data_IF_589199420939
#
_entry.id   IF_589199420939
#
_cell.length_a   1.000
_cell.length_b   1.000
_cell.length_c   1.000
_cell.angle_alpha   90.00
_cell.angle_beta   90.00
_cell.angle_gamma   90.00
#
_symmetry.space_group_name_H-M   'P 1'
#
loop_
_entity.id
_entity.type
_entity.pdbx_description
1 polymer ?
#
# COMPACT_ATOMS: atom_id res chain seq x y z
N UNK A 1 8.70 -5.80 8.01
CA UNK A 1 7.68 -5.28 8.88
C UNK A 1 7.55 -3.34 8.69
N UNK A 2 8.63 -2.43 8.44
CA UNK A 2 8.57 -1.19 8.64
C UNK A 2 7.84 -0.50 7.35
N UNK A 3 7.56 -1.26 6.23
CA UNK A 3 7.16 -0.30 4.91
C UNK A 3 6.20 0.09 4.97
N UNK A 4 5.03 -0.33 5.52
CA UNK A 4 3.43 0.14 5.82
C UNK A 4 3.20 1.26 6.32
N UNK A 5 4.40 1.83 7.40
CA UNK A 5 3.80 2.76 8.45
C UNK A 5 4.08 4.26 7.09
N UNK A 6 4.54 4.43 6.44
CA UNK A 6 4.67 5.66 5.76
C UNK A 6 3.40 6.18 5.09
N UNK A 7 2.57 6.06 4.98
CA UNK A 7 1.29 6.38 4.97
C UNK A 7 0.56 6.82 5.83
N UNK A 8 0.25 6.12 7.27
CA UNK A 8 0.11 6.40 8.32
C UNK A 8 0.55 7.60 9.20
N UNK A 9 2.31 7.66 8.47
CA UNK A 9 2.91 9.00 9.13
C UNK A 9 2.25 10.18 8.29
N UNK A 10 2.26 10.37 7.26
CA UNK A 10 1.59 11.18 6.87
C UNK A 10 0.34 12.11 7.52
N UNK A 11 -0.50 10.92 7.91
CA UNK A 11 -2.09 11.70 8.18
C UNK A 11 -1.61 12.01 9.82
N UNK A 12 -0.82 10.88 10.89
CA UNK A 12 -0.29 11.54 11.83
C UNK A 12 0.52 13.07 11.89
N UNK A 13 1.22 13.12 10.59
CA UNK A 13 2.10 13.94 10.67
C UNK A 13 1.28 15.75 10.73
N UNK A 14 0.00 15.41 9.34
CA UNK A 14 -0.97 16.02 9.21
C UNK A 14 -1.60 16.85 10.49
N UNK A 15 -1.99 15.82 11.21
CA UNK A 15 -2.56 16.06 12.67
C UNK A 15 -1.77 16.81 13.74
N UNK A 16 -0.24 16.08 13.71
CA UNK A 16 0.33 16.67 14.39
C UNK A 16 0.39 18.23 13.96
N UNK A 17 0.38 18.34 12.57
CA UNK A 17 0.87 19.69 11.83
C UNK A 17 -0.19 20.49 12.69
N UNK A 18 -1.55 19.80 12.34
CA UNK A 18 -2.92 20.57 12.55
C UNK A 18 -2.63 21.31 14.32
N UNK A 19 -2.53 20.05 14.96
CA UNK A 19 -2.38 20.63 16.56
C UNK A 19 -1.46 21.35 16.98
N UNK A 20 0.13 21.28 16.31
CA UNK A 20 1.24 21.98 16.39
C UNK A 20 0.93 23.94 16.21
N UNK A 21 0.35 23.37 14.85
CA UNK A 21 0.13 25.13 13.98
C UNK A 21 -0.89 25.72 14.97
N UNK A 22 -1.89 25.01 15.71
CA UNK A 22 -2.80 25.49 16.35
C UNK A 22 -2.09 25.99 17.63
N UNK A 23 -2.01 27.43 17.68
CA UNK A 23 -1.53 27.87 19.20
C UNK A 23 -3.12 28.41 19.97
N UNK A 24 -2.75 27.38 21.10
CA UNK A 24 -3.77 27.65 22.43
C UNK A 24 -4.12 28.72 22.47
N UNK A 25 -3.51 29.83 22.09
CA UNK A 25 -3.48 31.45 22.52
C UNK A 25 -4.08 32.42 21.70
N UNK A 26 -4.26 31.70 20.43
CA UNK A 26 -5.18 32.24 19.72
C UNK A 26 -6.72 32.81 19.84
N UNK A 27 -7.24 33.80 20.90
CA UNK A 27 -8.29 34.39 21.51
C UNK A 27 -9.42 34.28 20.61
N UNK A 28 -10.52 33.57 20.20
CA UNK A 28 -11.60 33.95 19.09
C UNK A 28 -11.94 35.41 19.34
N UNK A 29 -12.00 36.36 20.34
CA UNK A 29 -12.22 37.45 21.02
C UNK A 29 -11.62 38.74 20.53
N UNK A 30 -10.24 38.70 19.73
CA UNK A 30 -10.28 40.23 19.18
C UNK A 30 -11.11 40.14 17.74
N UNK A 31 -12.62 40.37 18.18
CA UNK A 31 -13.47 40.71 17.31
C UNK A 31 -13.25 42.38 16.74
N UNK A 32 -13.43 42.25 15.69
CA UNK A 32 -13.34 43.48 14.47
C UNK A 32 -15.00 43.26 14.36
N UNK A 33 -15.54 44.05 14.86
CA UNK A 33 -17.01 43.87 14.71
C UNK A 33 -17.88 43.84 13.32
N UNK A 34 -18.43 42.48 13.54
CA UNK A 34 -19.31 41.88 12.02
C UNK A 34 -20.60 42.83 11.87
N UNK A 35 -20.73 43.21 10.80
CA UNK A 35 -22.05 43.54 10.04
C UNK A 35 -22.54 42.76 8.86
N UNK A 36 -24.14 42.70 9.29
CA UNK A 36 -24.62 41.34 8.30
C UNK A 36 -24.58 41.64 7.31
N UNK A 37 -23.93 42.61 6.11
CA UNK A 37 -23.99 42.83 5.05
C UNK A 37 -22.34 42.13 4.17
N UNK A 38 -21.52 42.27 5.21
CA UNK A 38 -20.05 41.57 4.82
C UNK A 38 -19.67 40.62 4.93
N UNK A 39 -19.63 38.78 4.36
CA UNK A 39 -19.07 37.72 4.48
C UNK A 39 -17.53 38.41 4.42
N UNK A 40 -17.01 37.63 5.29
CA UNK A 40 -15.50 37.95 5.87
C UNK A 40 -15.17 36.65 4.97
N UNK A 41 -13.29 36.78 5.39
CA UNK A 41 -12.08 36.15 5.51
C UNK A 41 -11.15 35.62 6.46
N UNK A 42 -11.61 34.51 7.15
CA UNK A 42 -10.64 34.38 8.29
C UNK A 42 -9.42 34.29 8.19
N UNK A 43 -8.22 34.61 8.52
CA UNK A 43 -6.99 34.19 7.92
C UNK A 43 -6.40 33.39 9.82
N UNK A 44 -5.85 31.93 9.78
CA UNK A 44 -6.06 31.49 11.17
C UNK A 44 -6.83 30.21 11.17
N UNK A 45 -6.22 29.23 12.01
CA UNK A 45 -7.18 28.14 11.99
C UNK A 45 -8.31 28.10 13.25
N UNK A 46 -9.57 27.62 13.34
CA UNK A 46 -10.46 27.34 14.22
C UNK A 46 -10.99 26.50 14.36
N UNK A 47 -10.69 26.07 16.10
CA UNK A 47 -11.04 25.11 16.67
C UNK A 47 -12.20 25.54 17.51
N UNK A 48 -13.27 24.30 17.78
CA UNK A 48 -14.58 24.00 18.13
C UNK A 48 -14.30 23.04 19.08
N UNK A 49 -14.39 23.02 20.35
CA UNK A 49 -13.93 22.00 21.16
C UNK A 49 -15.50 21.03 22.24
N UNK A 50 -16.48 22.44 22.12
CA UNK A 50 -18.01 21.93 22.69
C UNK A 50 -18.84 22.69 21.77
N UNK A 51 -19.83 22.33 22.59
CA UNK A 51 -21.25 22.47 22.14
C UNK A 51 -21.54 23.87 21.79
N UNK A 52 -21.16 25.11 23.14
CA UNK A 52 -21.10 25.91 23.15
C UNK A 52 -20.21 26.83 22.23
N UNK A 53 -18.96 26.40 22.07
CA UNK A 53 -18.17 26.63 20.64
C UNK A 53 -18.83 26.94 19.11
N UNK A 54 -19.43 25.34 19.13
CA UNK A 54 -20.59 25.69 17.71
C UNK A 54 -21.76 26.58 17.60
N UNK A 55 -22.17 26.40 18.52
CA UNK A 55 -23.62 27.73 18.86
C UNK A 55 -23.33 28.89 18.42
N UNK A 56 -21.75 29.28 19.26
CA UNK A 56 -21.39 30.70 19.06
C UNK A 56 -20.26 30.79 18.08
N UNK A 57 -20.09 29.97 16.90
CA UNK A 57 -19.28 30.45 15.81
C UNK A 57 -20.05 31.81 15.10
N UNK A 58 -19.04 32.31 14.84
CA UNK A 58 -19.68 33.81 14.29
C UNK A 58 -20.24 33.68 12.86
N UNK A 59 -21.30 34.18 12.65
CA UNK A 59 -21.85 34.16 11.42
C UNK A 59 -21.74 34.97 10.15
N UNK A 60 -20.83 35.75 10.17
CA UNK A 60 -19.93 36.58 9.31
C UNK A 60 -18.40 35.94 8.12
N UNK A 61 -18.17 34.76 8.74
CA UNK A 61 -16.91 33.69 8.32
C UNK A 61 -17.29 32.80 7.11
N UNK A 62 -17.59 33.23 6.22
CA UNK A 62 -17.48 32.37 4.99
C UNK A 62 -16.61 31.65 4.49
N UNK A 63 -15.39 32.32 4.63
CA UNK A 63 -14.14 31.82 3.96
C UNK A 63 -13.06 31.77 5.43
N UNK A 64 -12.39 30.62 5.33
CA UNK A 64 -11.48 30.16 6.64
C UNK A 64 -9.76 29.85 5.31
N UNK A 65 -9.64 30.44 5.53
CA UNK A 65 -7.53 30.61 5.23
C UNK A 65 -7.26 29.66 6.49
N UNK A 66 -7.31 28.74 6.83
CA UNK A 66 -6.69 28.13 8.06
C UNK A 66 -7.13 26.17 7.90
N UNK A 67 -7.11 25.78 9.32
CA UNK A 67 -7.89 24.46 9.40
C UNK A 67 -9.15 25.16 10.34
N UNK A 68 -10.28 24.15 10.14
CA UNK A 68 -11.23 23.59 10.57
C UNK A 68 -11.57 22.73 11.79
N UNK A 69 -11.26 22.78 12.87
CA UNK A 69 -10.74 21.51 13.60
C UNK A 69 -12.29 21.10 14.64
N UNK A 70 -12.75 20.51 14.58
CA UNK A 70 -13.98 19.85 15.61
C UNK A 70 -13.59 19.13 16.35
N UNK A 71 -13.16 19.08 17.44
CA UNK A 71 -12.31 18.41 18.56
C UNK A 71 -12.61 18.29 19.67
N UNK A 72 -13.49 17.05 20.54
CA UNK A 72 -13.92 16.32 21.30
C UNK A 72 -12.88 16.38 22.27
N UNK A 73 -11.23 16.42 22.38
CA UNK A 73 -10.36 15.61 23.00
C UNK A 73 -10.67 16.76 24.37
N UNK A 74 -10.22 15.90 25.65
CA UNK A 74 -10.50 16.14 26.93
C UNK A 74 -11.73 17.68 27.64
N UNK A 75 -12.92 17.07 26.45
CA UNK A 75 -14.08 17.78 27.30
C UNK A 75 -14.45 16.85 28.18
N UNK A 76 -14.94 17.40 29.84
CA UNK A 76 -15.67 16.66 30.37
C UNK A 76 -17.10 16.81 30.25
N UNK A 77 -17.56 18.27 30.14
CA UNK A 77 -18.86 18.56 30.13
C UNK A 77 -19.04 19.32 28.73
N UNK A 78 -20.07 19.94 28.09
CA UNK A 78 -20.46 20.44 27.21
C UNK A 78 -20.22 19.92 25.88
N UNK A 79 -20.37 18.42 25.52
CA UNK A 79 -20.27 17.88 24.54
C UNK A 79 -20.46 18.56 22.97
N UNK A 80 -20.17 18.22 22.05
CA UNK A 80 -20.65 18.77 20.88
C UNK A 80 -21.44 17.29 20.55
N UNK A 81 -23.15 17.92 20.50
CA UNK A 81 -24.16 16.73 19.97
C UNK A 81 -24.89 16.91 18.76
N UNK A 82 -24.49 18.47 17.70
CA UNK A 82 -24.58 18.52 16.77
C UNK A 82 -23.96 19.71 15.79
N UNK A 83 -23.89 19.74 14.69
CA UNK A 83 -23.47 20.87 14.13
C UNK A 83 -23.76 21.83 13.52
N UNK A 84 -25.60 22.01 13.40
CA UNK A 84 -26.67 22.72 12.86
C UNK A 84 -26.18 24.16 12.83
N UNK A 85 -25.38 24.45 13.72
CA UNK A 85 -25.03 25.72 14.09
C UNK A 85 -24.39 26.91 13.29
N UNK A 86 -23.42 25.23 12.17
CA UNK A 86 -22.40 25.96 10.86
C UNK A 86 -23.10 25.74 10.11
N UNK A 87 -24.28 25.93 9.85
CA UNK A 87 -24.71 25.34 8.55
C UNK A 87 -25.26 27.09 7.77
N UNK A 88 -24.91 26.96 6.23
CA UNK A 88 -24.53 28.45 6.03
C UNK A 88 -23.75 29.60 6.57
N UNK A 89 -22.94 28.96 7.59
CA UNK A 89 -21.84 29.68 7.99
C UNK A 89 -20.24 29.79 7.62
N UNK A 90 -20.34 29.15 7.39
CA UNK A 90 -18.58 28.72 6.40
C UNK A 90 -19.04 27.59 5.03
N UNK A 91 -18.33 28.84 3.71
CA UNK A 91 -18.28 28.05 2.37
C UNK A 91 -17.15 27.34 1.92
N UNK A 92 -15.95 27.78 2.71
CA UNK A 92 -14.54 27.54 1.80
C UNK A 92 -13.53 27.30 3.39
N UNK A 93 -12.85 26.52 3.17
CA UNK A 93 -11.94 25.94 3.97
C UNK A 93 -10.56 25.84 3.01
N UNK A 94 -9.70 26.80 3.37
CA UNK A 94 -8.45 26.73 2.37
C UNK A 94 -7.36 25.72 2.70
N UNK A 95 -7.25 24.80 4.08
CA UNK A 95 -6.38 24.19 4.26
C UNK A 95 -7.41 22.65 4.67
N UNK A 96 -7.30 22.32 5.79
CA UNK A 96 -8.11 20.36 5.97
C UNK A 96 -9.01 20.79 7.37
N UNK A 97 -10.14 20.09 7.19
CA UNK A 97 -11.22 20.07 7.75
C UNK A 97 -10.96 18.37 8.94
N UNK A 98 -10.78 19.02 9.81
CA UNK A 98 -10.70 17.78 11.11
C UNK A 98 -12.06 17.41 11.95
N UNK A 99 -12.57 15.84 11.83
CA UNK A 99 -13.37 15.88 13.41
C UNK A 99 -13.22 14.88 14.02
N UNK A 100 -12.89 15.46 15.21
CA UNK A 100 -12.07 14.23 16.31
C UNK A 100 -13.09 13.73 17.19
N UNK A 101 -12.44 12.67 17.88
CA UNK A 101 -12.73 12.69 19.23
C UNK A 101 -14.26 12.85 19.79
N UNK A 102 -15.42 12.62 19.12
CA UNK A 102 -16.70 13.62 19.61
C UNK A 102 -17.50 11.65 20.02
N UNK A 103 -17.97 12.45 21.26
CA UNK A 103 -17.79 10.92 22.10
C UNK A 103 -19.71 10.62 21.58
N UNK A 104 -20.67 11.58 21.44
CA UNK A 104 -21.53 11.85 21.23
C UNK A 104 -22.19 12.52 20.10
N UNK A 105 -21.65 12.74 18.82
CA UNK A 105 -21.90 13.42 17.77
C UNK A 105 -22.92 12.16 16.99
N UNK A 106 -23.57 12.33 16.36
CA UNK A 106 -25.03 10.89 15.28
C UNK A 106 -23.86 11.08 14.11
N UNK A 107 -24.09 12.18 13.15
CA UNK A 107 -23.95 13.01 12.23
C UNK A 107 -23.37 14.28 12.09
N UNK A 108 -23.45 14.34 10.38
CA UNK A 108 -22.48 15.81 10.24
C UNK A 108 -23.66 17.00 9.91
N UNK A 109 -24.52 16.47 10.18
CA UNK A 109 -25.63 17.33 9.73
C UNK A 109 -25.44 18.77 9.99
N UNK A 110 -25.20 20.17 9.24
CA UNK A 110 -24.65 21.24 9.46
C UNK A 110 -23.40 21.76 9.06
N UNK A 111 -22.77 20.71 8.07
CA UNK A 111 -21.69 20.99 7.34
C UNK A 111 -21.68 21.27 5.51
N UNK A 112 -22.97 20.84 5.09
CA UNK A 112 -23.56 20.94 4.06
C UNK A 112 -23.82 22.04 2.95
N UNK A 113 -23.05 23.53 3.61
CA UNK A 113 -22.69 24.95 2.79
C UNK A 113 -21.33 24.99 2.46
N UNK A 114 -20.47 23.89 2.67
CA UNK A 114 -19.23 23.75 2.32
C UNK A 114 -18.71 23.50 1.13
N UNK A 115 -18.51 24.11 0.36
CA UNK A 115 -18.19 24.36 -1.21
C UNK A 115 -16.72 23.82 -1.39
N UNK A 116 -15.81 24.10 -0.67
CA UNK A 116 -14.47 23.81 -0.87
C UNK A 116 -13.42 23.88 0.15
N UNK A 117 -12.67 22.33 0.51
CA UNK A 117 -11.31 21.76 0.80
C UNK A 117 -10.48 21.77 0.44
N UNK A 118 -9.56 22.54 0.73
CA UNK A 118 -8.25 22.55 0.28
C UNK A 118 -7.27 21.68 -0.05
N UNK A 119 -7.40 21.18 1.46
CA UNK A 119 -5.80 19.76 2.08
C UNK A 119 -7.16 18.79 2.32
N UNK A 120 -6.88 18.25 3.20
CA UNK A 120 -7.88 17.15 3.84
C UNK A 120 -9.04 17.50 4.68
N UNK A 121 -10.09 15.87 4.69
CA UNK A 121 -10.58 15.72 5.24
C UNK A 121 -10.52 14.61 6.13
N UNK A 122 -10.47 14.78 7.39
CA UNK A 122 -10.14 14.20 8.73
C UNK A 122 -11.19 13.45 9.51
N UNK A 123 -11.81 12.27 9.42
CA UNK A 123 -12.71 12.09 10.88
C UNK A 123 -12.71 11.30 11.41
N UNK A 124 -12.00 11.36 12.85
CA UNK A 124 -11.67 10.05 13.30
C UNK A 124 -11.76 10.19 14.83
N UNK A 125 -12.22 8.80 15.67
CA UNK A 125 -12.53 8.48 17.03
C UNK A 125 -13.88 9.12 17.21
N UNK A 126 -14.84 9.17 16.26
CA UNK A 126 -16.03 9.70 16.67
C UNK A 126 -17.14 8.51 17.14
N UNK A 127 -16.66 7.81 18.39
CA UNK A 127 -18.08 6.63 18.49
C UNK A 127 -19.61 6.18 18.51
N UNK A 128 -19.99 7.67 17.88
CA UNK A 128 -21.64 7.94 17.76
C UNK A 128 -21.53 8.13 16.49
N UNK A 129 -20.94 8.38 15.72
CA UNK A 129 -21.32 8.98 14.13
C UNK A 129 -21.15 7.83 13.56
N UNK A 130 -22.44 7.71 12.77
CA UNK A 130 -23.36 6.20 12.40
C UNK A 130 -23.29 7.20 11.04
N UNK A 131 -23.48 8.59 10.17
CA UNK A 131 -23.95 8.43 9.32
C UNK A 131 -22.82 10.09 8.78
N UNK A 132 -22.60 10.05 7.38
CA UNK A 132 -21.89 11.41 6.64
C UNK A 132 -22.70 11.43 5.66
N UNK A 133 -23.63 11.31 5.47
CA UNK A 133 -24.21 11.48 3.76
C UNK A 133 -24.75 12.51 3.88
N UNK A 134 -24.83 13.30 4.64
CA UNK A 134 -24.75 15.05 4.94
C UNK A 134 -23.30 15.98 4.64
N UNK A 135 -22.41 15.04 4.25
CA UNK A 135 -21.17 15.43 3.78
C UNK A 135 -21.71 16.37 2.19
N UNK A 136 -21.05 17.48 2.39
CA UNK A 136 -21.48 18.03 0.80
C UNK A 136 -21.15 17.76 -0.45
N UNK A 137 -22.69 17.63 -0.76
CA UNK A 137 -22.24 17.02 -2.11
C UNK A 137 -21.52 17.89 -3.15
N UNK A 138 -21.45 19.75 -2.83
CA UNK A 138 -20.68 20.33 -3.40
C UNK A 138 -19.42 20.10 -4.14
N UNK A 139 -18.98 19.26 -2.84
CA UNK A 139 -17.75 19.21 -3.24
C UNK A 139 -17.33 17.69 -4.19
N UNK A 140 -16.31 17.83 -4.91
CA UNK A 140 -15.82 16.97 -5.83
C UNK A 140 -14.22 16.86 -5.98
N UNK A 141 -13.92 17.51 -5.41
CA UNK A 141 -12.18 16.96 -4.93
C UNK A 141 -12.12 16.98 -3.74
N UNK A 142 -10.66 16.47 -3.34
CA UNK A 142 -10.00 16.26 -1.69
C UNK A 142 -8.53 15.99 -1.91
N UNK A 143 -8.09 16.79 -1.04
CA UNK A 143 -6.13 15.83 -1.19
C UNK A 143 -6.59 14.59 -0.85
N UNK A 144 -6.74 14.94 0.42
CA UNK A 144 -6.18 13.63 1.54
C UNK A 144 -7.76 13.31 2.21
N UNK A 145 -8.76 11.61 2.21
CA UNK A 145 -9.45 11.43 3.25
C UNK A 145 -8.63 10.77 3.71
N UNK A 146 -9.25 10.87 5.25
CA UNK A 146 -8.91 9.63 6.94
C UNK A 146 -10.35 9.96 7.16
N UNK A 147 -10.41 8.28 7.37
CA UNK A 147 -11.51 7.93 8.21
C UNK A 147 -10.84 6.60 9.25
N UNK A 148 -10.39 6.95 10.07
CA UNK A 148 -9.64 6.29 10.89
C UNK A 148 -10.94 5.96 12.13
N UNK A 149 -10.26 4.95 12.93
CA UNK A 149 -10.83 4.23 14.49
C UNK A 149 -12.37 4.83 15.24
N UNK A 150 -13.04 3.93 15.45
CA UNK A 150 -14.72 4.81 16.61
C UNK A 150 -15.82 4.85 15.50
N UNK A 151 -15.69 5.45 14.12
CA UNK A 151 -16.80 5.80 13.51
C UNK A 151 -17.25 4.41 13.39
N UNK A 152 -18.82 4.69 13.57
CA UNK A 152 -19.77 3.58 13.53
C UNK A 152 -20.71 3.69 12.25
N UNK A 153 -19.58 4.10 10.95
CA UNK A 153 -20.11 4.31 9.59
C UNK A 153 -20.84 2.41 9.14
N UNK A 154 -22.08 2.40 9.01
CA UNK A 154 -22.88 0.86 8.36
C UNK A 154 -22.24 0.88 7.05
N UNK A 155 -22.08 2.29 5.80
CA UNK A 155 -21.77 2.49 4.66
C UNK A 155 -21.37 3.59 4.47
N UNK A 156 -20.36 4.09 3.31
CA UNK A 156 -20.26 5.57 3.03
C UNK A 156 -20.94 6.07 2.29
N UNK A 157 -20.79 7.21 2.55
CA UNK A 157 -21.88 8.09 1.91
C UNK A 157 -21.80 8.58 0.66
N UNK A 158 -22.85 8.25 -0.08
CA UNK A 158 -23.22 9.15 -1.90
C UNK A 158 -22.46 10.01 -1.74
N UNK A 159 -21.72 10.59 -2.56
CA UNK A 159 -21.07 11.71 -2.97
C UNK A 159 -20.44 11.80 -4.02
N UNK A 160 -20.81 13.11 -4.45
CA UNK A 160 -19.70 13.48 -5.95
C UNK A 160 -18.42 14.01 -6.01
N UNK A 161 -17.51 13.30 -4.96
CA UNK A 161 -16.35 13.09 -5.22
C UNK A 161 -15.85 12.08 -6.21
N UNK A 162 -14.74 13.28 -7.12
CA UNK A 162 -13.98 12.13 -7.91
C UNK A 162 -12.79 11.98 -8.09
N UNK A 163 -12.11 13.02 -7.59
CA UNK A 163 -11.00 13.24 -7.74
C UNK A 163 -10.36 13.11 -5.97
N UNK A 164 -8.90 11.91 -5.99
CA UNK A 164 -8.64 12.43 -4.39
C UNK A 164 -6.66 11.88 -4.98
N UNK A 165 -5.78 13.00 -4.01
CA UNK A 165 -4.75 12.64 -3.95
C UNK A 165 -4.72 11.04 -3.02
N UNK A 166 -5.20 11.14 -2.08
CA UNK A 166 -5.06 9.99 -1.01
C UNK A 166 -6.74 9.77 -0.16
N UNK A 167 -6.62 8.46 -0.14
CA UNK A 167 -7.81 7.95 0.15
C UNK A 167 -7.92 6.59 1.35
N UNK A 168 -7.91 7.27 2.65
CA UNK A 168 -7.65 6.31 3.84
C UNK A 168 -9.01 5.96 4.40
N UNK A 169 -9.61 4.60 4.42
CA UNK A 169 -10.73 4.29 5.33
C UNK A 169 -10.23 2.74 5.83
N UNK A 170 -10.10 3.33 7.28
CA UNK A 170 -9.13 2.32 8.01
C UNK A 170 -9.89 2.13 9.47
N UNK A 171 -10.29 1.07 10.55
CA UNK A 171 -10.67 0.35 11.37
C UNK A 171 -12.26 0.55 11.60
N UNK A 172 -12.88 0.99 10.63
CA UNK A 172 -14.43 0.97 10.66
C UNK A 172 -14.78 -0.48 10.92
N UNK A 173 -14.73 -1.21 11.95
CA UNK A 173 -15.89 -2.33 12.18
C UNK A 173 -17.18 -2.38 11.87
N UNK A 174 -18.12 -1.69 12.07
CA UNK A 174 -19.53 -1.81 11.25
C UNK A 174 -19.32 -1.14 9.57
N UNK A 175 -18.22 -0.95 9.20
CA UNK A 175 -18.74 -0.56 7.77
C UNK A 175 -18.80 -1.95 7.23
N UNK A 176 -19.94 -2.07 6.33
CA UNK A 176 -19.94 -3.12 5.32
C UNK A 176 -20.13 -2.75 4.06
N UNK A 177 -20.04 -1.40 3.44
CA UNK A 177 -19.91 -0.98 2.34
C UNK A 177 -19.57 -0.01 1.96
N UNK A 178 -19.04 0.58 0.97
CA UNK A 178 -18.01 1.64 0.40
C UNK A 178 -18.99 2.15 -0.84
N UNK A 179 -20.29 1.45 -1.24
CA UNK A 179 -20.78 1.94 -2.58
C UNK A 179 -21.13 3.64 -2.18
N UNK A 180 -21.09 4.67 -3.12
CA UNK A 180 -20.83 6.17 -2.71
C UNK A 180 -19.61 6.61 -3.44
N UNK A 181 -18.67 5.96 -3.78
CA UNK A 181 -17.04 5.86 -4.11
C UNK A 181 -17.47 6.10 -5.38
N UNK A 182 -18.51 6.20 -5.88
CA UNK A 182 -18.59 5.11 -7.73
C UNK A 182 -18.38 6.81 -8.61
N UNK A 183 -17.73 7.34 -8.43
CA UNK A 183 -17.01 8.71 -9.04
C UNK A 183 -15.71 8.69 -9.14
N UNK A 184 -15.05 7.63 -8.59
CA UNK A 184 -13.57 7.92 -8.34
C UNK A 184 -13.10 7.23 -9.63
N UNK A 185 -12.18 7.82 -10.58
CA UNK A 185 -11.49 7.38 -11.57
C UNK A 185 -9.89 7.33 -11.38
N UNK A 186 -9.52 8.23 -10.62
CA UNK A 186 -8.11 8.36 -10.54
C UNK A 186 -7.82 8.64 -9.10
N UNK A 187 -6.99 8.04 -8.18
CA UNK A 187 -6.73 8.39 -6.63
C UNK A 187 -5.22 8.20 -7.11
N UNK A 188 -4.16 9.20 -6.81
CA UNK A 188 -2.84 10.16 -6.52
C UNK A 188 -2.40 10.17 -8.09
N UNK A 189 -1.22 10.59 -8.01
CA UNK A 189 -0.26 10.84 -9.15
C UNK A 189 1.23 11.27 -8.99
N UNK A 190 2.00 10.65 -7.91
CA UNK A 190 3.00 10.96 -7.57
C UNK A 190 3.54 9.57 -6.71
N UNK A 191 5.09 9.63 -6.47
CA UNK A 191 6.11 8.97 -5.54
C UNK A 191 5.53 9.54 -4.43
N UNK A 192 5.46 11.00 -4.18
CA UNK A 192 5.69 12.13 -2.99
C UNK A 192 3.89 11.35 -2.34
N UNK A 193 3.21 11.26 -3.08
CA UNK A 193 1.52 10.86 -2.29
C UNK A 193 0.68 10.59 -2.79
N UNK A 194 -0.31 9.69 -2.22
CA UNK A 194 -1.46 9.62 -1.98
C UNK A 194 -1.52 7.89 -3.04
N UNK A 195 -2.80 7.55 -2.50
CA UNK A 195 -3.20 6.21 -2.76
C UNK A 195 -4.49 5.61 -2.07
N UNK A 196 -5.40 4.76 -2.11
CA UNK A 196 -6.13 3.88 -1.53
C UNK A 196 -5.37 3.18 -0.69
N UNK A 197 -5.74 2.93 0.70
CA UNK A 197 -5.50 2.31 1.44
C UNK A 197 -6.96 1.58 2.27
N UNK A 198 -7.50 0.34 2.07
CA UNK A 198 -8.72 0.26 2.84
C UNK A 198 -8.59 -1.20 3.79
N UNK A 199 -7.95 -0.83 5.13
CA UNK A 199 -7.56 -1.77 5.97
C UNK A 199 -8.59 -1.49 7.16
N UNK A 200 -8.25 -2.85 7.94
CA UNK A 200 -9.14 -3.34 8.45
C UNK A 200 -10.56 -2.61 9.04
N UNK A 201 -11.21 -2.96 8.16
CA UNK A 201 -13.00 -2.85 8.36
C UNK A 201 -13.99 -4.05 8.38
N UNK A 202 -13.42 -4.93 9.60
CA UNK A 202 -13.79 -6.02 9.64
C UNK A 202 -15.37 -6.55 9.16
N UNK A 203 -15.93 -5.78 8.71
CA UNK A 203 -17.69 -6.26 8.14
C UNK A 203 -17.60 -6.10 6.32
N UNK A 204 -16.62 -5.39 5.85
CA UNK A 204 -16.46 -5.28 4.29
C UNK A 204 -16.46 -6.06 3.65
N UNK A 205 -17.17 -6.36 2.83
CA UNK A 205 -17.36 -7.89 2.21
C UNK A 205 -17.41 -7.75 0.86
N UNK A 206 -17.06 -6.30 -0.31
CA UNK A 206 -16.49 -6.00 -1.27
C UNK A 206 -16.15 -5.00 -1.05
N UNK A 207 -15.16 -4.79 -2.50
CA UNK A 207 -14.89 -2.86 -2.91
C UNK A 207 -16.11 -2.70 -3.99
N UNK A 208 -17.17 -2.70 -3.95
CA UNK A 208 -18.03 -2.20 -4.51
C UNK A 208 -18.75 -0.79 -4.27
N UNK A 209 -18.14 0.60 -4.75
CA UNK A 209 -18.18 1.37 -4.79
C UNK A 209 -17.09 1.69 -5.54
N UNK A 210 -16.15 1.34 -6.22
CA UNK A 210 -15.01 1.75 -6.55
C UNK A 210 -14.78 1.12 -8.34
N UNK A 211 -16.13 0.79 -8.84
CA UNK A 211 -16.27 0.37 -10.45
C UNK A 211 -15.52 1.47 -11.16
N UNK A 212 -15.48 2.76 -10.98
CA UNK A 212 -15.12 3.82 -11.45
C UNK A 212 -13.50 4.09 -12.00
N UNK A 213 -12.75 3.30 -10.67
CA UNK A 213 -11.23 3.21 -10.58
C UNK A 213 -10.63 2.83 -11.28
N UNK A 214 -10.08 3.30 -12.66
CA UNK A 214 -9.17 2.99 -13.65
C UNK A 214 -7.78 3.05 -12.91
N UNK A 215 -7.37 4.03 -12.44
CA UNK A 215 -5.78 4.06 -11.81
C UNK A 215 -5.29 4.41 -10.23
N UNK A 216 -4.66 4.22 -9.80
CA UNK A 216 -4.23 4.48 -8.81
C UNK A 216 -2.51 4.34 -8.42
N UNK A 217 -2.29 5.53 -7.56
CA UNK A 217 -0.76 5.35 -7.10
C UNK A 217 -0.79 3.84 -6.38
N UNK A 218 -0.85 4.44 -4.96
CA UNK A 218 -0.54 3.03 -3.98
C UNK A 218 -1.66 2.51 -3.66
N UNK A 219 -2.21 1.33 -3.80
CA UNK A 219 -3.44 0.19 -3.53
C UNK A 219 -2.93 -0.25 -2.26
N UNK A 220 -3.50 -0.28 -0.81
CA UNK A 220 -3.44 -1.00 0.10
C UNK A 220 -4.68 -1.69 0.88
N UNK A 221 -4.90 -3.16 0.76
CA UNK A 221 -6.11 -3.90 1.19
C UNK A 221 -5.21 -4.73 2.16
N UNK A 222 -5.58 -3.96 3.43
CA UNK A 222 -5.06 -4.97 4.59
C UNK A 222 -6.27 -5.39 5.57
N UNK A 223 -6.13 -6.45 6.34
CA UNK A 223 -7.09 -7.05 7.59
C UNK A 223 -8.63 -6.83 7.74
N UNK A 224 -8.94 -6.81 6.06
CA UNK A 224 -10.47 -6.66 6.25
C UNK A 224 -10.91 -8.40 6.07
N UNK A 225 -11.28 -8.59 7.09
CA UNK A 225 -11.43 -10.21 7.51
C UNK A 225 -12.55 -10.42 6.87
N UNK A 226 -13.60 -9.92 6.09
CA UNK A 226 -14.94 -10.52 5.57
C UNK A 226 -14.79 -10.17 3.90
N UNK A 227 -13.79 -9.05 3.41
CA UNK A 227 -13.36 -9.30 1.95
C UNK A 227 -12.92 -10.66 1.05
N UNK A 228 -13.75 -10.66 0.28
CA UNK A 228 -13.74 -12.28 -0.52
C UNK A 228 -12.85 -12.34 -1.47
N UNK A 229 -13.04 -11.24 -2.61
CA UNK A 229 -12.37 -10.61 -3.51
C UNK A 229 -12.51 -9.05 -3.62
N UNK A 230 -11.90 -8.78 -5.17
CA UNK A 230 -11.83 -7.46 -5.36
C UNK A 230 -12.81 -6.87 -6.35
N UNK A 231 -14.05 -7.71 -6.23
CA UNK A 231 -15.23 -6.92 -7.31
C UNK A 231 -15.49 -5.50 -6.57
N UNK A 232 -15.44 -4.58 -7.14
CA UNK A 232 -15.19 -3.18 -7.39
C UNK A 232 -14.49 -2.64 -8.37
N UNK A 233 -13.47 -3.34 -8.38
CA UNK A 233 -12.06 -3.06 -9.00
C UNK A 233 -12.07 -3.30 -10.37
N UNK A 234 -12.66 -3.58 -11.00
CA UNK A 234 -12.85 -4.35 -12.56
C UNK A 234 -12.11 -3.09 -13.64
N UNK A 235 -12.35 -2.11 -13.54
CA UNK A 235 -11.92 -1.43 -14.24
C UNK A 235 -10.18 -0.45 -14.04
N UNK A 236 -9.90 -1.27 -13.19
CA UNK A 236 -8.63 -0.81 -12.32
C UNK A 236 -7.91 -1.62 -13.76
N UNK A 237 -6.85 -0.34 -14.52
CA UNK A 237 -5.50 -0.20 -15.28
C UNK A 237 -4.94 -0.68 -14.90
N UNK A 238 -4.48 0.42 -14.10
CA UNK A 238 -2.40 0.57 -13.32
C UNK A 238 -2.70 0.51 -12.07
N UNK A 239 -1.98 0.54 -11.45
CA UNK A 239 -1.22 0.87 -9.93
C UNK A 239 0.12 1.27 -10.24
N UNK A 240 0.39 2.97 -9.83
CA UNK A 240 1.97 3.57 -10.14
C UNK A 240 2.78 3.18 -9.42
N UNK A 241 2.51 2.81 -8.19
CA UNK A 241 3.53 2.17 -7.42
C UNK A 241 3.52 0.72 -6.48
N UNK A 242 2.70 0.59 -5.49
CA UNK A 242 2.64 -0.90 -4.59
C UNK A 242 1.00 -0.65 -5.00
N UNK A 243 0.63 -2.28 -4.95
CA UNK A 243 -0.14 -3.22 -4.77
C UNK A 243 0.03 -3.97 -3.56
N UNK A 244 -0.87 -3.71 -2.64
CA UNK A 244 -0.39 -4.41 -1.27
C UNK A 244 -1.75 -5.19 -0.91
N UNK A 245 -1.90 -6.88 -0.79
CA UNK A 245 -2.46 -6.96 -0.32
C UNK A 245 -2.32 -8.05 0.91
N UNK A 246 -3.21 -8.10 1.64
CA UNK A 246 -2.89 -9.13 3.29
C UNK A 246 -3.66 -8.45 4.44
N UNK A 247 -3.85 -9.98 4.58
CA UNK A 247 -4.51 -9.93 6.29
C UNK A 247 -5.79 -10.44 6.44
N UNK A 248 -6.16 -10.63 4.56
CA UNK A 248 -7.82 -10.81 4.24
C UNK A 248 -8.03 -11.95 4.58
N UNK A 249 -8.84 -12.82 5.95
CA UNK A 249 -8.73 -13.93 6.65
C UNK A 249 -9.92 -14.06 5.30
N UNK A 250 -10.70 -14.23 5.03
CA UNK A 250 -11.95 -14.56 3.91
C UNK A 250 -11.55 -14.50 2.18
N UNK A 251 -10.52 -13.68 1.84
CA UNK A 251 -9.94 -13.79 0.65
C UNK A 251 -9.80 -14.82 -0.41
N UNK A 252 -10.53 -15.28 -1.32
CA UNK A 252 -10.20 -16.74 -1.94
C UNK A 252 -9.46 -16.06 -2.95
N UNK A 253 -9.68 -15.43 -3.86
CA UNK A 253 -9.41 -14.93 -5.33
C UNK A 253 -8.90 -13.38 -5.25
N UNK A 254 -8.75 -13.00 -6.47
CA UNK A 254 -8.76 -11.46 -6.79
C UNK A 254 -8.95 -11.20 -7.88
N UNK A 255 -10.24 -11.88 -7.95
CA UNK A 255 -11.52 -11.54 -8.88
C UNK A 255 -11.78 -9.75 -8.73
N UNK A 256 -12.04 -9.36 -10.05
CA UNK A 256 -12.02 -8.01 -9.97
C UNK A 256 -10.40 -7.29 -10.66
N UNK A 257 -9.43 -7.39 -10.70
CA UNK A 257 -8.62 -7.20 -10.85
C UNK A 257 -8.25 -7.87 -12.36
N UNK A 258 -9.00 -8.32 -13.07
CA UNK A 258 -8.91 -8.78 -14.22
C UNK A 258 -8.37 -7.86 -15.48
N UNK A 259 -8.39 -6.43 -15.08
CA UNK A 259 -7.83 -5.62 -16.34
C UNK A 259 -6.84 -5.02 -15.57
N UNK A 260 -5.85 -5.16 -14.91
CA UNK A 260 -4.89 -4.79 -14.23
C UNK A 260 -3.63 -4.98 -15.20
N UNK A 261 -3.00 -4.06 -15.87
CA UNK A 261 -2.16 -4.55 -16.61
C UNK A 261 -0.47 -3.63 -16.13
N UNK A 262 -0.41 -2.93 -15.17
CA UNK A 262 0.64 -2.09 -14.65
C UNK A 262 0.84 -2.09 -13.49
N UNK A 263 1.83 -2.48 -12.60
CA UNK A 263 1.87 -2.32 -11.06
C UNK A 263 3.53 -2.22 -11.04
N UNK A 264 3.85 -1.32 -9.99
CA UNK A 264 5.16 -1.14 -9.56
C UNK A 264 5.76 -1.77 -8.20
N UNK A 265 5.39 -2.47 -7.41
CA UNK A 265 5.58 -3.49 -6.80
C UNK A 265 3.98 -4.38 -6.55
N UNK A 266 4.05 -5.72 -6.02
CA UNK A 266 2.78 -6.56 -6.05
C UNK A 266 3.47 -7.35 -4.44
N UNK A 267 2.57 -6.96 -3.82
CA UNK A 267 2.83 -7.83 -2.17
C UNK A 267 1.54 -8.07 -1.65
N UNK A 268 1.83 -9.92 -1.66
CA UNK A 268 0.60 -10.36 -1.04
C UNK A 268 0.95 -11.54 0.19
N UNK A 269 0.36 -11.00 1.60
CA UNK A 269 1.07 -11.67 2.41
C UNK A 269 -0.42 -12.10 3.39
N UNK A 270 0.16 -12.83 4.13
CA UNK A 270 -0.99 -13.52 5.23
C UNK A 270 -2.88 -13.70 4.90
N UNK A 271 -2.67 -14.55 3.21
CA UNK A 271 -4.31 -14.28 2.94
C UNK A 271 -4.61 -16.19 2.78
N UNK A 272 -5.13 -16.80 4.00
CA UNK A 272 -4.85 -18.30 4.59
C UNK A 272 -5.69 -18.96 2.99
N UNK A 273 -6.86 -18.18 2.91
CA UNK A 273 -8.10 -19.01 2.02
C UNK A 273 -7.62 -18.49 0.02
N UNK A 274 -6.71 -17.15 0.54
CA UNK A 274 -6.91 -17.13 -1.13
C UNK A 274 -5.57 -18.42 -2.15
N UNK A 275 -6.52 -18.78 -2.99
CA UNK A 275 -6.43 -19.65 -3.86
C UNK A 275 -6.36 -19.50 -5.61
N UNK A 276 -6.69 -18.32 -5.58
CA UNK A 276 -7.15 -17.92 -7.21
C UNK A 276 -5.89 -16.64 -7.26
N UNK A 277 -5.06 -16.39 -8.60
CA UNK A 277 -4.35 -15.08 -8.22
C UNK A 277 -4.80 -14.55 -10.30
N UNK A 278 -5.24 -15.54 -11.01
CA UNK A 278 -5.25 -15.81 -12.40
C UNK A 278 -5.89 -14.00 -12.72
N UNK A 279 -6.83 -13.36 -11.90
CA UNK A 279 -6.90 -12.00 -12.54
C UNK A 279 -5.90 -11.39 -13.10
N UNK A 280 -4.59 -11.49 -12.75
CA UNK A 280 -2.97 -10.74 -12.95
C UNK A 280 -2.58 -11.14 -14.18
N UNK A 281 -3.47 -11.77 -14.87
CA UNK A 281 -2.76 -12.29 -16.37
C UNK A 281 -2.17 -11.09 -17.44
N UNK A 282 -2.14 -10.00 -17.17
CA UNK A 282 -2.51 -8.73 -18.02
C UNK A 282 -1.01 -8.61 -17.61
N UNK A 283 -0.53 -8.56 -16.68
CA UNK A 283 0.77 -8.13 -16.05
C UNK A 283 1.98 -8.83 -16.93
N UNK A 284 2.59 -7.93 -17.71
CA UNK A 284 4.08 -7.91 -17.96
C UNK A 284 5.30 -7.55 -17.51
N UNK A 285 5.37 -6.61 -16.92
CA UNK A 285 6.35 -6.28 -16.08
C UNK A 285 5.90 -5.34 -14.79
N UNK A 286 6.81 -5.94 -13.98
CA UNK A 286 6.15 -5.42 -12.43
C UNK A 286 7.79 -4.13 -12.36
N UNK A 287 7.62 -2.64 -12.52
CA UNK A 287 8.38 -2.02 -12.20
C UNK A 287 7.97 -0.83 -11.60
N UNK A 288 9.21 -0.39 -10.29
CA UNK A 288 9.13 1.32 -9.86
C UNK A 288 8.78 2.29 -10.67
N UNK A 289 8.76 3.07 -9.99
CA UNK A 289 8.48 4.60 -11.10
C UNK A 289 9.84 4.86 -11.27
N UNK A 290 9.90 5.46 -12.83
CA UNK A 290 10.29 5.81 -13.73
C UNK A 290 12.23 6.97 -12.38
N UNK A 291 11.58 7.08 -11.52
CA UNK A 291 12.54 7.28 -10.37
C UNK A 291 13.85 6.58 -10.22
N UNK A 292 14.96 7.35 -10.26
CA UNK A 292 16.41 6.67 -9.43
C UNK A 292 15.99 5.57 -8.06
N UNK A 293 15.23 6.25 -7.26
CA UNK A 293 15.39 5.52 -6.27
C UNK A 293 13.69 4.46 -5.57
N UNK A 294 13.06 4.26 -6.79
CA UNK A 294 12.22 3.16 -7.35
C UNK A 294 12.27 2.07 -6.06
N UNK A 295 11.35 1.44 -5.67
CA UNK A 295 11.65 0.11 -5.40
C UNK A 295 10.50 -0.62 -6.27
N UNK A 296 11.47 -1.86 -6.52
CA UNK A 296 10.12 -3.59 -6.98
C UNK A 296 9.91 -4.07 -6.76
N UNK A 297 9.06 -4.44 -5.93
CA UNK A 297 8.80 -5.94 -4.93
C UNK A 297 7.86 -6.83 -5.53
N UNK A 298 7.81 -8.10 -5.68
CA UNK A 298 7.13 -9.12 -5.64
C UNK A 298 7.15 -9.79 -4.46
N UNK A 299 6.29 -9.59 -4.05
CA UNK A 299 6.08 -10.85 -2.65
C UNK A 299 5.08 -11.21 -2.14
N UNK A 300 5.62 -12.78 -2.45
CA UNK A 300 4.57 -13.44 -2.02
C UNK A 300 4.73 -14.36 -0.40
N UNK A 301 3.97 -13.94 0.29
CA UNK A 301 4.72 -14.46 1.92
C UNK A 301 2.97 -15.37 3.09
N UNK A 302 3.27 -16.63 2.78
CA UNK A 302 2.45 -17.19 3.68
C UNK A 302 0.88 -17.03 3.42
N UNK A 303 0.51 -17.52 2.27
CA UNK A 303 -0.85 -17.83 1.12
C UNK A 303 -0.91 -19.31 1.39
N UNK A 304 -1.44 -20.16 2.18
CA UNK A 304 -1.39 -21.36 2.45
C UNK A 304 -2.05 -21.88 1.50
N UNK A 305 -3.23 -21.79 0.63
CA UNK A 305 -4.15 -22.00 -0.17
C UNK A 305 -4.07 -21.80 -1.55
N UNK A 306 -2.70 -20.76 -1.74
CA UNK A 306 -1.95 -20.77 -3.04
C UNK A 306 -1.56 -22.04 -3.40
N UNK A 307 -2.02 -22.59 -4.65
CA UNK A 307 -1.21 -23.90 -5.29
C UNK A 307 -0.33 -23.47 -6.33
N UNK A 308 -0.48 -21.97 -7.34
CA UNK A 308 0.30 -21.90 -8.33
C UNK A 308 -0.24 -20.76 -8.62
N UNK A 309 1.17 -19.95 -8.85
CA UNK A 309 1.10 -18.69 -9.30
C UNK A 309 0.82 -18.48 -10.54
N UNK A 310 -0.48 -18.81 -10.88
CA UNK A 310 -1.11 -18.70 -12.46
C UNK A 310 -1.73 -17.91 -12.65
N UNK A 311 -1.29 -16.77 -11.85
CA UNK A 311 -1.75 -15.45 -12.86
C UNK A 311 -0.38 -14.19 -13.35
N UNK A 312 0.61 -14.54 -12.76
CA UNK A 312 2.10 -14.29 -13.09
C UNK A 312 2.78 -14.87 -14.33
N UNK A 313 2.25 -15.59 -14.77
CA UNK A 313 2.80 -16.54 -16.14
C UNK A 313 3.58 -15.32 -17.45
N UNK A 314 2.91 -14.20 -17.77
CA UNK A 314 2.83 -13.19 -18.36
C UNK A 314 3.97 -12.05 -17.89
N UNK A 315 4.32 -11.82 -16.54
CA UNK A 315 5.25 -10.96 -16.06
C UNK A 315 7.13 -11.48 -16.63
N UNK A 316 7.61 -10.52 -17.66
CA UNK A 316 8.53 -11.19 -18.30
C UNK A 316 9.66 -10.32 -17.40
N UNK A 317 9.52 -8.88 -16.45
CA UNK A 317 10.71 -8.34 -16.35
C UNK A 317 9.89 -7.90 -15.03
N UNK A 318 11.15 -7.65 -13.63
CA UNK A 318 10.70 -7.11 -12.29
C UNK A 318 12.51 -6.00 -12.24
N UNK A 319 11.99 -4.63 -12.22
CA UNK A 319 12.53 -4.03 -12.67
C UNK A 319 12.46 -2.66 -11.63
N UNK A 320 13.40 -2.08 -10.99
CA UNK A 320 13.35 -0.54 -10.23
C UNK A 320 14.30 0.51 -11.00
N UNK A 321 14.37 1.48 -10.22
CA UNK A 321 15.38 2.29 -10.85
C UNK A 321 16.70 2.09 -10.01
N UNK A 322 17.85 3.23 -10.45
CA UNK A 322 19.28 3.01 -10.84
C UNK A 322 19.77 2.67 -9.16
N UNK A 323 19.10 3.40 -8.16
CA UNK A 323 19.14 3.15 -6.78
C UNK A 323 18.48 2.36 -6.11
N UNK A 324 17.68 2.06 -6.56
CA UNK A 324 16.67 1.27 -6.84
C UNK A 324 16.65 0.22 -5.95
N UNK A 325 15.74 -0.67 -5.02
CA UNK A 325 15.60 -2.03 -4.57
C UNK A 325 14.77 -2.49 -5.02
N UNK A 326 15.21 -4.28 -5.64
CA UNK A 326 14.30 -5.32 -6.45
C UNK A 326 14.09 -5.86 -6.04
N UNK A 327 13.30 -7.00 -5.64
CA UNK A 327 12.92 -8.21 -4.77
C UNK A 327 12.14 -9.22 -4.79
N UNK A 328 12.86 -10.16 -5.42
CA UNK A 328 11.46 -11.43 -5.13
C UNK A 328 11.54 -12.58 -3.84
N UNK A 329 10.64 -12.23 -3.22
CA UNK A 329 10.39 -12.77 -2.25
C UNK A 329 9.60 -13.65 -1.65
N UNK A 330 9.39 -15.11 -1.93
CA UNK A 330 8.77 -16.12 -1.92
C UNK A 330 8.77 -16.72 -0.74
N UNK A 331 7.43 -16.77 0.38
CA UNK A 331 8.14 -16.93 1.81
C UNK A 331 6.69 -17.75 2.89
N UNK A 332 7.32 -18.65 3.42
CA UNK A 332 6.21 -19.63 3.99
C UNK A 332 4.84 -20.02 3.15
N UNK A 333 5.24 -20.57 1.73
CA UNK A 333 3.89 -20.77 1.49
C UNK A 333 3.96 -22.60 1.35
N UNK A 334 2.81 -23.15 0.67
CA UNK A 334 2.42 -24.49 0.54
C UNK A 334 2.75 -25.18 -0.85
N UNK A 335 2.84 -23.94 -2.05
CA UNK A 335 2.99 -24.48 -3.46
C UNK A 335 4.08 -25.62 -3.61
N UNK A 336 4.06 -26.51 -4.51
CA UNK A 336 4.91 -27.43 -5.12
C UNK A 336 6.03 -26.91 -5.98
N UNK A 337 5.50 -25.55 -6.91
CA UNK A 337 5.89 -25.10 -7.56
C UNK A 337 6.43 -23.80 -7.81
N UNK A 338 6.91 -22.80 -8.73
CA UNK A 338 6.98 -21.50 -9.09
C UNK A 338 6.45 -21.34 -10.48
N UNK A 339 5.95 -21.96 -11.23
CA UNK A 339 5.76 -22.13 -12.77
C UNK A 339 5.45 -21.03 -13.28
N UNK A 340 4.45 -20.44 -12.37
CA UNK A 340 3.67 -19.00 -13.12
C UNK A 340 4.91 -18.10 -13.39
N UNK A 341 5.94 -18.26 -12.76
CA UNK A 341 7.26 -17.22 -12.67
C UNK A 341 7.96 -17.65 -14.10
N UNK A 342 7.68 -18.97 -14.53
CA UNK A 342 8.41 -19.25 -15.72
C UNK A 342 9.09 -18.28 -16.73
N UNK A 343 8.09 -17.86 -17.23
CA UNK A 343 8.56 -16.34 -18.66
C UNK A 343 9.19 -15.08 -17.68
N UNK A 344 9.15 -14.97 -16.51
CA UNK A 344 10.66 -13.89 -15.88
C UNK A 344 11.87 -14.12 -16.59
N UNK A 345 12.30 -13.23 -17.27
CA UNK A 345 13.32 -13.42 -17.99
C UNK A 345 14.93 -12.01 -17.45
N UNK A 346 14.23 -11.54 -16.98
CA UNK A 346 15.28 -10.09 -16.51
C UNK A 346 14.68 -9.57 -15.26
N UNK A 347 15.78 -9.41 -13.63
CA UNK A 347 15.29 -9.07 -12.74
C UNK A 347 16.75 -8.05 -12.46
N UNK A 348 16.06 -6.61 -12.14
CA UNK A 348 17.23 -5.45 -12.20
C UNK A 348 16.80 -3.92 -11.55
N UNK A 349 17.96 -3.64 -10.87
CA UNK A 349 17.76 -3.08 -10.25
C UNK A 349 19.31 -2.15 -9.46
N UNK A 350 19.30 -1.00 -8.62
CA UNK A 350 20.87 -1.27 -8.03
C UNK A 350 20.84 -1.92 -6.89
N UNK A 351 19.76 -2.61 -5.95
CA UNK A 351 20.38 -3.99 -5.34
C UNK A 351 19.19 -4.61 -5.49
N UNK A 352 19.37 -6.04 -5.45
CA UNK A 352 18.29 -7.40 -6.25
C UNK A 352 18.50 -8.33 -5.28
N UNK A 353 17.41 -8.52 -4.67
CA UNK A 353 17.30 -9.59 -3.75
C UNK A 353 16.15 -11.31 -4.45
N UNK A 354 16.76 -12.36 -4.25
CA UNK A 354 16.03 -13.48 -4.48
C UNK A 354 15.89 -14.02 -3.31
N UNK A 355 14.50 -13.98 -2.66
CA UNK A 355 14.47 -14.59 -1.63
C UNK A 355 13.53 -16.13 -2.04
N UNK A 356 14.11 -17.37 -1.90
CA UNK A 356 13.14 -18.41 -1.78
C UNK A 356 12.97 -19.28 0.12
N UNK A 357 12.30 -19.00 0.96
CA UNK A 357 13.07 -19.54 2.06
C UNK A 357 11.42 -20.32 2.77
N UNK A 358 11.33 -20.98 3.47
CA UNK A 358 10.49 -21.97 4.21
C UNK A 358 9.71 -22.58 3.42
N UNK A 359 9.57 -22.55 1.80
CA UNK A 359 8.65 -23.29 1.29
C UNK A 359 8.46 -24.97 1.15
N UNK A 360 8.34 -25.57 2.32
CA UNK A 360 8.71 -26.90 2.74
C UNK A 360 8.34 -28.17 1.17
N UNK A 361 6.99 -27.24 0.93
CA UNK A 361 6.53 -28.34 0.00
C UNK A 361 7.09 -28.04 -1.78
N UNK A 362 8.21 -26.76 -2.14
CA UNK A 362 8.77 -26.52 -3.47
C UNK A 362 9.44 -28.04 -3.94
N UNK A 363 9.58 -28.42 -5.00
CA UNK A 363 10.12 -29.24 -5.74
C UNK A 363 11.07 -28.21 -6.77
N UNK A 364 10.59 -27.33 -6.89
CA UNK A 364 10.98 -26.90 -8.53
C UNK A 364 11.32 -25.09 -8.54
N UNK A 365 11.57 -24.55 -8.46
CA UNK A 365 12.31 -22.86 -8.54
C UNK A 365 11.48 -22.00 -9.66
N UNK A 366 11.12 -22.86 -10.47
CA UNK A 366 9.83 -22.07 -11.61
C UNK A 366 10.59 -20.71 -12.23
N UNK A 367 11.91 -20.91 -12.06
CA UNK A 367 12.89 -19.14 -12.89
C UNK A 367 13.27 -20.24 -14.18
N UNK A 368 12.79 -20.86 -15.08
CA UNK A 368 13.90 -21.57 -16.03
C UNK A 368 14.15 -20.55 -17.30
N UNK A 369 13.04 -19.49 -17.28
CA UNK A 369 13.70 -18.13 -18.40
C UNK A 369 14.05 -17.82 -17.89
N UNK A 370 14.67 -17.18 -16.76
CA UNK A 370 15.71 -16.12 -16.26
C UNK A 370 16.93 -16.03 -16.57
N UNK A 371 17.11 -15.19 -17.42
CA UNK A 371 18.35 -14.82 -17.74
C UNK A 371 19.21 -14.17 -17.45
N UNK A 372 18.91 -13.08 -16.77
CA UNK A 372 19.68 -12.04 -16.27
C UNK A 372 19.34 -11.73 -14.69
N UNK A 373 20.06 -11.37 -13.33
CA UNK A 373 20.15 -10.33 -13.02
C UNK A 373 20.79 -9.61 -12.91
N UNK A 374 20.22 -7.87 -13.38
CA UNK A 374 21.51 -7.03 -13.35
C UNK A 374 21.43 -5.98 -12.83
N UNK A 375 22.38 -5.43 -11.82
CA UNK A 375 22.52 -4.15 -11.28
C UNK A 375 22.39 -2.72 -12.14
N UNK A 376 21.86 -2.20 -11.96
CA UNK A 376 21.85 -0.73 -12.66
C UNK A 376 22.35 0.15 -12.30
N UNK A 377 23.05 -0.10 -11.20
CA UNK A 377 23.99 1.18 -10.42
C UNK A 377 25.03 1.86 -10.85
N UNK A 378 25.22 3.01 -10.91
CA UNK A 378 26.60 3.81 -11.72
C UNK A 378 27.65 2.69 -11.04
N UNK A 379 28.70 2.23 -12.27
CA UNK A 379 30.01 1.49 -11.51
C UNK A 379 30.62 2.61 -11.05
N UNK A 380 30.82 3.81 -10.75
CA UNK A 380 31.48 4.85 -10.50
C UNK A 380 31.54 4.67 -8.61
N UNK A 381 30.53 4.09 -8.37
CA UNK A 381 30.31 4.05 -6.65
C UNK A 381 30.82 3.10 -5.61
N UNK A 382 31.46 2.98 -4.72
CA UNK A 382 31.72 1.61 -4.89
C UNK A 382 30.91 1.01 -3.02
N UNK A 383 29.71 1.47 -3.76
CA UNK A 383 28.33 0.85 -3.17
C UNK A 383 27.78 0.01 -4.06
N UNK A 384 28.10 0.47 -5.02
CA UNK A 384 27.22 -0.43 -6.21
C UNK A 384 26.71 -1.36 -6.60
N UNK A 385 25.93 -1.96 -6.76
CA UNK A 385 25.27 -3.44 -7.01
C UNK A 385 25.46 -5.00 -6.38
N UNK A 386 24.89 -4.70 -5.27
CA UNK A 386 24.88 -5.81 -4.31
C UNK A 386 23.21 -7.02 -5.03
N UNK A 387 23.93 -8.15 -5.25
CA UNK A 387 22.76 -9.12 -5.45
C UNK A 387 22.72 -10.09 -4.19
N UNK A 388 21.85 -10.58 -3.95
CA UNK A 388 21.73 -11.55 -2.82
C UNK A 388 20.79 -12.72 -3.37
N UNK A 389 21.38 -13.86 -3.48
CA UNK A 389 20.19 -14.85 -3.27
C UNK A 389 20.17 -16.16 -2.74
N UNK A 390 18.94 -15.97 -1.67
CA UNK A 390 19.02 -16.75 -0.79
C UNK A 390 17.97 -17.68 -0.85
N UNK A 391 18.31 -19.23 -0.94
CA UNK A 391 17.44 -20.24 -1.20
C UNK A 391 17.35 -21.52 0.25
N UNK A 392 16.49 -21.41 1.29
CA UNK A 392 16.67 -21.53 2.44
C UNK A 392 15.55 -22.13 3.46
N UNK A 393 15.91 -23.39 3.65
CA UNK A 393 14.56 -23.92 4.74
C UNK A 393 13.56 -24.80 3.02
N UNK A 394 13.59 -25.01 1.93
CA UNK A 394 12.71 -25.79 1.27
C UNK A 394 13.00 -27.27 1.18
N UNK A 395 12.12 -27.80 2.07
CA UNK A 395 12.44 -29.21 2.48
C UNK A 395 12.50 -29.95 0.91
N UNK A 396 11.86 -30.06 0.28
CA UNK A 396 10.88 -30.91 -1.00
C UNK A 396 12.00 -30.48 -2.22
N UNK A 397 12.73 -29.46 -2.33
CA UNK A 397 13.77 -29.08 -3.34
C UNK A 397 15.07 -29.45 -3.21
N UNK A 398 14.98 -30.68 -4.64
CA UNK A 398 15.91 -31.47 -4.89
C UNK A 398 16.92 -31.25 -5.97
N UNK A 399 16.48 -30.18 -6.76
CA UNK A 399 17.60 -29.37 -7.77
C UNK A 399 17.38 -28.06 -7.97
N UNK A 400 18.45 -27.17 -8.62
CA UNK A 400 18.30 -26.03 -9.16
C UNK A 400 18.37 -25.65 -10.52
N UNK A 401 18.58 -26.56 -11.59
CA UNK A 401 18.20 -26.74 -12.75
C UNK A 401 17.34 -26.01 -13.51
N UNK A 402 16.22 -25.40 -13.14
CA UNK A 402 15.49 -23.84 -13.60
C UNK A 402 16.11 -22.86 -13.24
N UNK A 403 17.57 -22.45 -12.98
CA UNK A 403 18.64 -21.69 -12.48
C UNK A 403 19.56 -21.47 -14.34
N UNK A 404 19.09 -22.56 -15.29
CA UNK A 404 20.49 -22.94 -15.69
C UNK A 404 20.89 -22.09 -16.78
N UNK A 405 19.88 -20.50 -16.92
CA UNK A 405 20.06 -19.41 -18.06
C UNK A 405 20.61 -18.60 -17.10
N UNK A 406 20.77 -18.70 -15.97
CA UNK A 406 20.70 -17.43 -14.93
C UNK A 406 22.37 -16.78 -15.18
N UNK A 407 22.33 -15.38 -15.60
CA UNK A 407 23.25 -14.86 -15.21
C UNK A 407 23.85 -13.57 -14.16
N UNK A 408 24.54 -13.29 -13.75
CA UNK A 408 24.65 -12.07 -12.73
C UNK A 408 25.55 -11.01 -13.35
N UNK A 409 24.68 -9.75 -13.88
CA UNK A 409 25.87 -9.12 -14.05
C UNK A 409 25.73 -7.77 -13.98
N UNK A 410 26.84 -6.88 -13.75
CA UNK A 410 27.12 -5.16 -13.27
C UNK A 410 26.92 -5.41 -11.85
N UNK A 411 26.84 -6.60 -10.64
CA UNK A 411 27.08 -6.56 -9.39
C UNK A 411 28.01 -6.58 -9.13
N UNK A 412 28.67 -5.77 -8.33
CA UNK A 412 30.34 -5.72 -7.14
C UNK A 412 30.01 -6.51 -6.42
N UNK A 413 28.99 -7.21 -5.41
CA UNK A 413 29.01 -8.21 -4.51
C UNK A 413 27.99 -9.13 -4.77
N UNK A 414 28.06 -10.47 -4.56
CA UNK A 414 26.80 -11.37 -4.76
C UNK A 414 27.00 -12.45 -3.57
N UNK A 415 26.66 -12.70 -2.68
CA UNK A 415 26.01 -13.28 -2.32
C UNK A 415 24.82 -14.71 -2.28
N UNK A 416 25.48 -15.70 -2.02
CA UNK A 416 24.74 -16.85 -2.24
C UNK A 416 24.61 -17.85 -1.04
N UNK A 417 23.76 -17.88 -0.57
CA UNK A 417 23.36 -18.93 0.60
C UNK A 417 22.33 -19.67 0.01
N UNK A 418 22.72 -21.12 -0.01
CA UNK A 418 22.04 -22.10 0.15
C UNK A 418 21.77 -23.36 1.45
N UNK A 419 21.03 -23.13 2.34
CA UNK A 419 20.65 -23.20 3.74
C UNK A 419 19.49 -23.95 3.71
N UNK A 420 19.75 -25.95 4.62
CA UNK A 420 19.16 -26.03 4.94
C UNK A 420 17.97 -26.88 4.21
N UNK A 421 18.13 -27.10 2.66
CA UNK A 421 17.14 -27.80 1.87
C UNK A 421 17.71 -29.41 1.83
N UNK A 422 16.70 -30.34 2.55
CA UNK A 422 17.41 -31.42 2.68
C UNK A 422 17.07 -32.89 1.12
N UNK A 423 16.69 -31.86 0.40
CA UNK A 423 15.97 -33.11 -0.61
C UNK A 423 17.35 -32.32 -1.59
N UNK A 424 18.23 -31.06 -1.32
CA UNK A 424 18.71 -31.01 -2.30
C UNK A 424 19.67 -31.17 -3.05
N UNK A 425 20.19 -32.08 -3.65
CA UNK A 425 21.73 -32.94 -4.38
C UNK A 425 21.99 -32.70 -5.96
N UNK A 426 21.16 -31.32 -6.57
CA UNK A 426 21.63 -31.15 -7.98
C UNK A 426 21.63 -29.74 -7.79
N UNK A 427 23.12 -29.51 -8.16
CA UNK A 427 23.12 -27.74 -8.30
C UNK A 427 24.01 -27.73 -9.60
N UNK A 428 23.59 -28.29 -10.73
CA UNK A 428 24.36 -27.93 -12.06
C UNK A 428 23.87 -26.86 -12.25
N UNK A 429 21.95 -26.44 -12.66
CA UNK A 429 21.22 -25.33 -12.73
C UNK A 429 22.20 -24.31 -12.55
N UNK A 430 22.83 -23.86 -11.83
CA UNK A 430 23.83 -22.89 -11.26
C UNK A 430 25.37 -22.73 -11.69
N UNK A 431 25.93 -23.52 -12.40
CA UNK A 431 26.75 -23.47 -13.09
C UNK A 431 27.56 -22.32 -14.41
N UNK A 432 26.46 -22.09 -14.91
CA UNK A 432 27.01 -20.61 -15.60
C UNK A 432 26.70 -19.47 -14.68
N UNK A 433 26.23 -19.58 -13.38
CA UNK A 433 26.72 -18.43 -12.77
C UNK A 433 27.62 -18.24 -12.06
N UNK A 434 28.35 -19.70 -11.44
CA UNK A 434 29.71 -19.95 -10.71
C UNK A 434 30.32 -19.52 -12.10
N UNK A 435 30.54 -19.77 -13.39
CA UNK A 435 31.86 -19.84 -14.77
C UNK A 435 32.17 -18.59 -14.62
N UNK A 436 30.70 -17.59 -14.83
CA UNK A 436 30.59 -16.00 -15.26
C UNK A 436 30.77 -15.19 -14.26
N UNK A 437 31.44 -15.47 -12.85
CA UNK A 437 31.69 -15.02 -11.83
C UNK A 437 32.83 -15.01 -10.77
N UNK A 438 34.49 -15.16 -12.12
CA UNK A 438 35.44 -15.60 -12.17
C UNK A 438 36.08 -14.75 -10.53
N UNK A 439 35.88 -13.68 -10.49
CA UNK A 439 36.12 -12.76 -9.08
C UNK A 439 35.51 -13.08 -7.96
N UNK A 440 35.89 -13.85 -7.63
CA UNK A 440 36.02 -14.99 -6.47
C UNK A 440 35.58 -14.20 -5.07
N UNK A 441 36.90 -13.01 -4.73
CA UNK A 441 37.07 -12.09 -3.87
C UNK A 441 35.48 -11.39 -3.64
N UNK A 442 34.73 -10.97 -4.50
CA UNK A 442 33.57 -10.56 -4.64
C UNK A 442 32.34 -11.03 -4.69
N UNK A 443 32.39 -12.53 -4.37
CA UNK A 443 31.58 -13.40 -4.22
C UNK A 443 31.47 -14.22 -2.51
N UNK A 444 30.54 -13.71 -1.40
CA UNK A 444 29.75 -14.41 -0.68
C UNK A 444 29.46 -15.92 -0.71
N UNK A 445 30.00 -16.69 -0.95
CA UNK A 445 29.20 -18.20 -0.97
C UNK A 445 28.93 -19.46 0.48
N UNK A 446 27.88 -19.89 0.37
CA UNK A 446 27.45 -20.61 1.68
C UNK A 446 26.45 -21.64 1.36
N UNK A 447 26.61 -22.84 1.53
CA UNK A 447 26.35 -24.24 1.25
C UNK A 447 26.37 -24.24 2.44
N UNK A 448 25.76 -25.00 3.33
CA UNK A 448 25.30 -25.73 4.35
C UNK A 448 23.69 -26.31 4.90
N UNK A 449 23.72 -27.75 5.39
CA UNK A 449 22.92 -28.52 5.41
C UNK A 449 21.93 -29.05 4.54
N UNK A 450 22.42 -29.10 3.25
CA UNK A 450 21.44 -29.67 2.30
C UNK A 450 22.12 -31.25 2.15
N UNK A 451 21.26 -32.13 1.40
CA UNK A 451 21.51 -33.60 0.92
C UNK A 451 22.65 -33.54 0.39
N UNK A 452 23.20 -32.79 -0.03
CA UNK A 452 24.45 -32.39 -1.20
C UNK A 452 25.14 -31.24 -0.59
N UNK A 453 26.95 -30.72 -0.20
CA UNK A 453 27.15 -29.69 0.08
C UNK A 453 28.52 -29.21 -1.07
N UNK A 454 28.61 -29.00 -2.25
CA UNK A 454 29.44 -28.88 -2.58
C UNK A 454 30.17 -27.81 -2.08
N UNK A 455 31.61 -27.72 -1.88
CA UNK A 455 32.48 -26.47 -2.18
C UNK A 455 32.67 -25.41 -3.53
N UNK A 456 32.60 -24.16 -2.83
CA UNK A 456 32.70 -23.79 -4.57
C UNK A 456 33.74 -24.10 -5.57
N UNK A 457 34.77 -24.71 -5.01
CA UNK A 457 36.18 -25.02 -6.04
C UNK A 457 35.74 -26.04 -6.83
N UNK A 458 34.65 -27.22 -6.24
CA UNK A 458 33.94 -28.27 -6.41
C UNK A 458 32.70 -27.85 -7.71
N UNK A 459 32.24 -26.94 -7.42
CA UNK A 459 31.35 -26.11 -8.65
C UNK A 459 31.99 -25.01 -9.64
N UNK A 460 33.22 -25.16 -9.13
CA UNK A 460 33.96 -24.73 -10.55
C UNK A 460 34.25 -25.33 -11.37
N UNK A 461 34.87 -26.88 -10.72
CA UNK A 461 35.40 -28.16 -11.55
C UNK A 461 34.41 -28.57 -11.97
N UNK A 462 32.90 -28.34 -12.01
CA UNK A 462 32.01 -28.78 -12.35
C UNK A 462 31.44 -30.06 -11.77
N UNK A 463 31.58 -30.28 -10.63
CA UNK A 463 31.40 -31.07 -9.33
C UNK A 463 29.88 -30.75 -8.43
N UNK A 464 29.07 -30.91 -9.84
CA UNK A 464 27.50 -30.03 -9.52
C UNK A 464 26.35 -31.30 -8.75
N UNK A 465 26.87 -32.54 -8.43
CA UNK A 465 26.33 -33.58 -7.79
C UNK A 465 27.00 -34.71 -6.80
N UNK A 466 26.73 -35.27 -6.12
CA UNK A 466 27.01 -36.17 -5.09
C UNK A 466 28.19 -36.87 -5.47
#
# INVERSE_FOLDING_TARGET
MKIFEVNNNVFHIIILLIYTSCNPNSNPNEIVECTIEVKQVYTGNIILKTQTDIDNFEHCISKLNGFLVIDGTDVESDHIVDLIALNDKIDTITRSLLIGNLKILENIEGLNSIKHIGESVIIENNDKLKSIEDFPSSITSIVDMDWPAGTRLNNWPNNNISKFEGLLISKNSNLKSIRGLNNIKVVGHSFAGGGIQISNNELLEDLGGLEALEKSWYLTIWGNKKLKNMFGLENLKRIGGSLNIGRNESLNSFNGLNNLERLGSLTIIDNPLLSDIRSLLKIKVISGSQEINSWAYLRIINNTSLKSLDGLNNVKKLVSGQEGITKLIIEDNTMTNLEGLNNLQQISGGFTDIIINNNESLSSIGLINLEVIKSIHPLSDNSAGYCKFEITNNQSLNNLDDLLLLEVQNNKHIEFQIVSNKSLNNYCGINNLILSNTNLDLLTFSISNNAYNPTMQQLVNGDCLP
#
